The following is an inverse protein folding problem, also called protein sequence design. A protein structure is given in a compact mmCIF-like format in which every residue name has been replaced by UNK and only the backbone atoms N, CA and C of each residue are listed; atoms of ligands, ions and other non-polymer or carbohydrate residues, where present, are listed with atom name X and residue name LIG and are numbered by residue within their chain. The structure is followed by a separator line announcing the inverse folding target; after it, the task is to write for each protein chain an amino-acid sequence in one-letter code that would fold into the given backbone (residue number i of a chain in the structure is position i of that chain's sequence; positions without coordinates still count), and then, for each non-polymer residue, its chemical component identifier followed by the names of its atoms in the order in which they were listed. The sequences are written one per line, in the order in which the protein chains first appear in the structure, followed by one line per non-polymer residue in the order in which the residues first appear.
data_IF_468435244023
#
_entry.id   IF_468435244023
#
_cell.length_a   1.000
_cell.length_b   1.000
_cell.length_c   1.000
_cell.angle_alpha   90.00
_cell.angle_beta   90.00
_cell.angle_gamma   90.00
#
_symmetry.space_group_name_H-M   'P 1'
#
loop_
_entity.id
_entity.type
_entity.pdbx_description
1 polymer ?
#
# COMPACT_ATOMS: atom_id res chain seq x y z
N UNK A 1 5.95 11.80 16.26
CA UNK A 1 5.38 11.44 17.22
C UNK A 1 4.22 10.87 16.80
N UNK A 2 3.88 10.16 15.87
CA UNK A 2 2.71 8.76 15.36
C UNK A 2 2.95 8.07 14.93
N UNK A 3 3.66 6.63 16.02
CA UNK A 3 3.66 5.13 15.67
C UNK A 3 2.60 5.10 16.22
N UNK A 4 1.75 5.26 15.68
CA UNK A 4 0.07 4.93 16.10
C UNK A 4 -0.38 2.83 15.60
N UNK A 5 0.76 2.64 16.98
CA UNK A 5 0.11 1.10 16.80
C UNK A 5 -1.63 1.15 17.40
N UNK A 6 -2.44 0.32 16.77
CA UNK A 6 -3.88 0.09 16.68
C UNK A 6 -4.84 1.41 17.02
N UNK A 7 -4.57 2.44 16.63
CA UNK A 7 -5.66 3.67 16.37
C UNK A 7 -6.54 3.02 14.84
N UNK A 8 -7.70 2.49 14.79
CA UNK A 8 -8.18 2.11 13.89
C UNK A 8 -8.40 3.49 13.17
N UNK A 9 -8.07 4.01 12.07
CA UNK A 9 -7.91 4.77 11.31
C UNK A 9 -9.42 4.80 10.39
N UNK A 10 -10.10 5.99 10.22
CA UNK A 10 -11.46 5.89 9.38
C UNK A 10 -10.95 5.98 7.87
N UNK A 11 -12.30 5.54 7.26
CA UNK A 11 -11.80 5.96 5.62
C UNK A 11 -11.13 6.88 5.41
N UNK A 12 -12.01 8.01 5.96
CA UNK A 12 -11.49 9.30 5.56
C UNK A 12 -10.18 9.87 5.36
N UNK A 13 -9.65 9.39 6.70
CA UNK A 13 -8.55 9.42 7.39
C UNK A 13 -7.30 8.88 5.63
N UNK A 14 -7.71 7.37 6.10
CA UNK A 14 -6.64 6.45 5.08
C UNK A 14 -6.74 7.22 3.71
N UNK A 15 -8.13 7.92 2.96
CA UNK A 15 -8.04 8.37 1.51
C UNK A 15 -6.83 9.56 2.12
N UNK A 16 -7.30 10.06 3.14
CA UNK A 16 -6.59 11.27 2.96
C UNK A 16 -5.18 11.60 3.56
N UNK A 17 -5.06 10.38 3.73
CA UNK A 17 -3.01 9.70 4.35
C UNK A 17 -2.62 9.51 2.56
N UNK A 18 -3.47 8.77 2.17
CA UNK A 18 -3.01 8.27 0.83
C UNK A 18 -2.70 9.68 -0.33
N UNK A 19 -4.09 10.39 -0.48
CA UNK A 19 -4.05 11.86 -1.05
C UNK A 19 -2.32 12.57 -0.85
N UNK A 20 -2.10 12.31 0.84
CA UNK A 20 -0.80 13.55 0.97
C UNK A 20 0.40 12.65 0.63
N UNK A 21 0.34 11.32 -0.07
CA UNK A 21 1.46 10.89 -0.96
C UNK A 21 1.91 11.12 -2.12
N UNK A 22 0.59 11.08 -2.93
CA UNK A 22 0.52 11.91 -4.40
C UNK A 22 1.34 12.49 -5.10
N UNK A 23 2.10 13.75 -4.52
CA UNK A 23 2.63 14.70 -5.13
C UNK A 23 4.33 13.83 -5.32
N UNK A 24 4.73 13.24 -4.60
CA UNK A 24 5.74 12.28 -4.75
C UNK A 24 5.92 11.30 -5.24
N UNK A 25 4.78 10.31 -5.10
CA UNK A 25 4.77 9.31 -5.52
C UNK A 25 5.05 9.17 -7.09
N UNK A 26 5.74 8.16 -7.50
CA UNK A 26 6.03 7.67 -8.86
C UNK A 26 5.88 6.12 -9.40
N UNK A 27 5.11 5.45 -8.55
CA UNK A 27 5.09 4.05 -8.37
C UNK A 27 4.62 3.36 -7.53
N UNK A 28 3.18 2.51 -7.43
CA UNK A 28 2.64 2.11 -5.92
C UNK A 28 2.80 0.57 -6.62
N UNK A 29 3.22 -0.11 -5.71
CA UNK A 29 3.22 -1.83 -5.65
C UNK A 29 2.07 -2.03 -4.71
N UNK A 30 1.20 -3.55 -5.05
CA UNK A 30 0.28 -4.08 -4.76
C UNK A 30 1.27 -5.63 -4.11
N UNK A 31 1.13 -6.03 -3.43
CA UNK A 31 1.26 -7.28 -2.91
C UNK A 31 -0.22 -8.00 -2.37
N UNK A 32 -0.22 -8.61 -3.33
CA UNK A 32 -1.97 -9.61 -2.97
C UNK A 32 -1.46 -11.21 -2.25
N UNK A 33 -2.00 -10.84 -1.01
CA UNK A 33 -0.59 -12.12 -0.22
C UNK A 33 -2.05 -13.31 -0.20
N UNK A 34 -3.02 -13.07 -0.94
CA UNK A 34 -3.81 -14.19 -1.42
C UNK A 34 -4.09 -14.97 -2.96
N UNK A 35 -3.14 -14.08 -3.70
CA UNK A 35 -2.95 -14.35 -5.18
C UNK A 35 -3.66 -12.93 -5.87
N UNK A 36 -3.35 -12.51 -7.23
CA UNK A 36 -4.14 -11.79 -8.25
C UNK A 36 -5.02 -12.23 -9.11
N UNK A 37 -5.12 -13.45 -9.24
CA UNK A 37 -5.95 -13.91 -10.33
C UNK A 37 -7.83 -13.32 -9.78
N UNK A 38 -8.24 -12.67 -11.18
CA UNK A 38 -9.46 -12.48 -11.04
C UNK A 38 -9.34 -11.24 -10.12
N UNK A 39 -8.94 -10.30 -9.62
CA UNK A 39 -8.87 -9.43 -8.35
C UNK A 39 -9.41 -8.43 -8.82
N UNK A 40 -10.13 -7.90 -8.06
CA UNK A 40 -11.28 -6.58 -8.55
C UNK A 40 -10.19 -5.49 -8.85
N UNK A 41 -9.41 -5.33 -8.28
CA UNK A 41 -8.25 -4.12 -8.24
C UNK A 41 -7.89 -4.28 -10.03
N UNK A 42 -7.54 -5.18 -10.19
CA UNK A 42 -7.18 -5.39 -11.85
C UNK A 42 -7.92 -5.73 -12.71
N UNK A 43 -8.93 -5.44 -12.54
CA UNK A 43 -9.80 -5.55 -13.14
C UNK A 43 -10.20 -4.01 -13.36
N UNK A 44 -10.30 -3.28 -12.67
CA UNK A 44 -10.54 -1.78 -12.46
C UNK A 44 -9.04 -0.81 -13.19
N UNK A 45 -8.03 -1.48 -12.93
CA UNK A 45 -6.70 -0.75 -13.46
C UNK A 45 -6.66 -2.02 -14.77
N UNK A 46 -7.39 -2.46 -15.37
CA UNK A 46 -6.86 -3.07 -16.50
C UNK A 46 -6.25 -2.37 -18.00
N UNK A 47 -6.40 -1.05 -18.00
CA UNK A 47 -5.83 -0.28 -18.79
C UNK A 47 -4.30 0.10 -18.30
N UNK A 48 -4.30 0.02 -17.52
CA UNK A 48 -2.82 0.66 -16.70
C UNK A 48 -1.71 -0.78 -16.87
N UNK A 49 -0.31 -0.47 -17.65
CA UNK A 49 0.63 -1.57 -17.88
C UNK A 49 1.29 -1.52 -16.31
N UNK A 50 1.13 -3.24 -15.80
CA UNK A 50 2.00 -3.40 -14.53
C UNK A 50 3.29 -4.39 -14.80
N UNK A 51 4.44 -4.60 -13.98
CA UNK A 51 5.34 -5.27 -13.36
C UNK A 51 4.37 -6.48 -12.90
N UNK A 52 4.38 -7.73 -13.37
CA UNK A 52 4.21 -8.91 -12.32
C UNK A 52 5.45 -9.88 -11.83
N UNK A 53 5.17 -9.69 -10.80
CA UNK A 53 6.63 -10.75 -10.12
C UNK A 53 6.01 -11.62 -8.59
N UNK A 54 5.91 -12.80 -9.01
CA UNK A 54 6.20 -13.58 -8.36
C UNK A 54 6.83 -14.15 -7.25
N UNK A 55 6.83 -14.23 -5.63
CA UNK A 55 7.57 -14.03 -4.94
C UNK A 55 7.80 -12.81 -4.38
N UNK A 56 8.10 -12.53 -2.86
CA UNK A 56 8.49 -11.06 -2.69
C UNK A 56 9.58 -11.99 -1.40
N UNK A 57 10.95 -11.53 -1.85
CA UNK A 57 12.17 -11.35 -0.77
C UNK A 57 11.87 -10.83 0.29
N UNK A 58 12.68 -10.82 1.48
CA UNK A 58 12.81 -9.67 2.39
C UNK A 58 13.80 -8.65 1.83
N UNK A 59 12.99 -7.39 1.97
CA UNK A 59 13.83 -5.93 1.37
C UNK A 59 12.46 -4.92 1.66
N UNK A 60 13.26 -3.68 1.45
CA UNK A 60 12.12 -2.56 1.89
C UNK A 60 11.24 -2.38 2.76
N UNK A 61 12.14 -2.69 4.19
CA UNK A 61 11.41 -2.13 5.52
C UNK A 61 10.57 -3.29 5.85
N UNK A 62 9.44 -3.91 5.12
CA UNK A 62 8.28 -4.44 5.79
C UNK A 62 7.82 -6.26 5.46
N UNK A 63 8.61 -6.42 4.78
CA UNK A 63 8.80 -8.35 4.90
C UNK A 63 9.64 -8.44 5.25
N UNK A 64 9.92 -9.43 6.89
CA UNK A 64 10.78 -10.34 7.53
C UNK A 64 11.21 -11.03 6.90
N UNK A 65 10.39 -11.70 6.35
CA UNK A 65 10.77 -13.28 5.88
C UNK A 65 10.23 -13.43 4.38
N UNK A 66 10.89 -14.49 3.50
CA UNK A 66 10.51 -14.77 2.07
C UNK A 66 9.19 -15.14 1.98
N UNK A 67 8.05 -14.55 1.25
CA UNK A 67 6.33 -14.95 0.56
C UNK A 67 6.85 -15.44 -0.50
N UNK A 68 6.75 -16.84 -0.76
CA UNK A 68 7.06 -17.08 -1.97
C UNK A 68 5.66 -17.16 -3.28
N UNK A 69 4.80 -17.41 -2.28
CA UNK A 69 3.36 -17.11 -3.22
C UNK A 69 2.78 -15.90 -3.13
N UNK A 70 3.17 -14.72 -2.81
CA UNK A 70 2.77 -13.34 -2.63
C UNK A 70 2.72 -13.22 -4.31
N UNK A 71 1.88 -12.32 -4.91
CA UNK A 71 1.96 -11.86 -6.39
C UNK A 71 2.11 -10.27 -6.04
N UNK A 72 3.02 -9.86 -6.67
CA UNK A 72 3.34 -8.38 -6.86
C UNK A 72 3.23 -7.90 -7.86
N UNK A 73 2.46 -6.50 -7.78
CA UNK A 73 1.97 -5.38 -9.24
C UNK A 73 2.86 -4.98 -9.01
N UNK A 74 3.32 -4.10 -9.74
CA UNK A 74 4.31 -3.05 -9.43
C UNK A 74 3.66 -1.64 -10.85
N UNK A 75 2.95 -0.84 -10.68
CA UNK A 75 2.35 0.28 -11.64
C UNK A 75 3.32 1.54 -11.53
N UNK A 76 3.19 2.06 -12.49
CA UNK A 76 3.71 3.52 -12.78
C UNK A 76 1.87 4.48 -11.93
N UNK A 77 2.61 5.38 -11.36
CA UNK A 77 1.36 6.39 -10.84
C UNK A 77 0.50 6.77 -11.44
N UNK A 78 -0.85 6.46 -11.59
CA UNK A 78 -1.70 7.17 -12.09
C UNK A 78 -3.09 7.52 -10.81
N UNK A 79 -3.84 8.40 -11.41
CA UNK A 79 -5.21 8.64 -10.49
C UNK A 79 -5.84 7.82 -10.18
N UNK A 80 -5.74 7.16 -11.49
CA UNK A 80 -6.80 6.03 -11.56
C UNK A 80 -6.66 4.80 -10.15
N UNK A 81 -5.17 4.88 -10.04
CA UNK A 81 -5.31 3.83 -9.18
C UNK A 81 -5.57 3.91 -7.56
N UNK A 82 -5.52 5.14 -7.50
CA UNK A 82 -6.08 6.03 -5.83
C UNK A 82 -7.49 6.15 -6.07
N UNK A 83 -8.33 6.16 -7.22
CA UNK A 83 -9.55 5.83 -7.79
C UNK A 83 -10.56 4.56 -6.92
N UNK A 84 -9.51 3.89 -7.42
CA UNK A 84 -9.84 2.24 -7.64
C UNK A 84 -9.67 1.88 -5.89
N UNK A 85 -8.63 2.27 -5.30
CA UNK A 85 -8.73 2.19 -4.04
C UNK A 85 -9.89 2.54 -3.27
N UNK A 86 -10.70 3.96 -3.22
CA UNK A 86 -11.12 4.58 -2.53
C UNK A 86 -12.68 3.73 -2.82
N UNK A 87 -13.06 3.18 -4.20
CA UNK A 87 -14.12 2.61 -4.81
C UNK A 87 -13.81 1.08 -4.06
N UNK A 88 -12.85 0.53 -3.56
CA UNK A 88 -12.93 -0.65 -3.13
C UNK A 88 -13.13 -0.56 -1.67
N UNK A 89 -13.41 0.45 -1.30
CA UNK A 89 -13.33 0.90 0.42
C UNK A 89 -12.01 1.21 1.09
N UNK A 90 -11.04 0.98 0.66
CA UNK A 90 -9.90 1.84 0.65
C UNK A 90 -8.72 0.28 1.54
N UNK A 91 -8.07 0.86 2.61
CA UNK A 91 -7.48 -0.59 2.74
C UNK A 91 -7.58 -1.26 3.81
N UNK A 92 -8.27 -0.64 5.33
CA UNK A 92 -8.76 -0.91 6.23
C UNK A 92 -10.63 -0.85 6.33
N UNK A 93 -11.08 -1.83 7.24
CA UNK A 93 -12.92 -1.33 6.75
C UNK A 93 -12.84 -0.63 7.87
N UNK A 94 -13.83 0.25 7.88
CA UNK A 94 -14.51 1.09 9.49
C UNK A 94 -14.45 0.15 10.73
N UNK A 95 -13.79 0.89 11.62
CA UNK A 95 -14.30 0.41 13.30
C UNK A 95 -15.26 -0.07 13.60
N UNK A 96 -16.21 0.68 13.18
CA UNK A 96 -17.84 -0.45 13.39
C UNK A 96 -18.39 -1.20 12.14
N UNK A 97 -17.40 -1.78 11.40
CA UNK A 97 -17.70 -2.75 10.31
C UNK A 97 -17.03 -4.36 10.91
N UNK A 98 -18.20 -5.07 10.99
CA UNK A 98 -17.35 -6.40 11.39
C UNK A 98 -17.21 -7.35 10.54
N UNK A 99 -16.42 -6.80 9.06
CA UNK A 99 -15.89 -7.34 7.83
C UNK A 99 -14.58 -7.12 8.42
N UNK A 100 -13.46 -8.15 8.02
CA UNK A 100 -12.06 -8.66 8.18
C UNK A 100 -11.36 -7.70 7.23
N UNK A 101 -12.49 -7.38 5.80
CA UNK A 101 -11.50 -6.92 4.47
C UNK A 101 -12.33 -5.95 3.75
N UNK A 102 -11.71 -5.01 3.60
CA UNK A 102 -12.36 -4.19 2.52
C UNK A 102 -12.86 -5.30 0.97
N UNK A 103 -13.36 -4.30 0.12
CA UNK A 103 -13.16 -5.38 -1.31
C UNK A 103 -12.23 -5.07 -1.91
N UNK A 104 -10.90 -4.32 -1.21
CA UNK A 104 -9.37 -4.60 -1.35
C UNK A 104 -8.58 -5.34 -1.09
N UNK A 105 -9.73 -6.53 0.21
CA UNK A 105 -9.06 -7.36 0.24
C UNK A 105 -7.64 -7.55 0.77
N UNK A 106 -7.39 -8.51 1.13
CA UNK A 106 -5.73 -8.66 1.83
C UNK A 106 -4.51 -8.57 0.64
N UNK A 107 -4.39 -7.05 0.48
CA UNK A 107 -3.37 -6.72 -0.03
C UNK A 107 -2.82 -5.24 0.00
N UNK A 108 -1.77 -5.93 0.55
CA UNK A 108 -0.37 -4.71 1.05
C UNK A 108 -0.17 -3.95 -0.44
N UNK A 109 0.30 -2.70 0.27
CA UNK A 109 -0.19 -0.92 -1.06
C UNK A 109 1.24 -0.33 -0.30
N UNK A 110 1.91 -0.54 -1.23
CA UNK A 110 3.52 0.54 -1.34
C UNK A 110 3.87 1.58 -1.80
N UNK A 111 3.96 2.68 -1.53
CA UNK A 111 4.04 4.17 -2.56
C UNK A 111 5.32 4.35 -2.22
N UNK A 112 5.66 4.21 -3.79
CA UNK A 112 7.22 4.93 -3.48
C UNK A 112 7.22 5.89 -4.90
N UNK A 113 8.88 6.92 -4.46
CA UNK A 113 9.36 7.41 -5.35
C UNK A 113 9.82 7.43 -6.51
N UNK A 114 10.30 8.28 -7.35
CA UNK A 114 10.89 7.97 -8.45
C UNK A 114 11.94 7.17 -8.26
N UNK A 115 12.75 7.35 -7.13
CA UNK A 115 14.07 6.27 -6.99
C UNK A 115 13.85 5.02 -6.24
N UNK A 116 12.77 4.56 -6.01
CA UNK A 116 12.40 3.88 -5.38
C UNK A 116 12.28 3.38 -3.57
N UNK A 117 12.46 4.68 -3.55
CA UNK A 117 12.13 4.98 -1.52
C UNK A 117 10.92 5.01 -1.04
N UNK A 118 10.51 4.56 -0.35
CA UNK A 118 9.17 4.15 0.86
C UNK A 118 8.83 5.35 1.03
N UNK A 119 7.64 6.09 0.41
CA UNK A 119 6.70 7.26 0.67
C UNK A 119 5.93 6.81 1.95
N UNK A 120 5.11 5.35 1.54
CA UNK A 120 4.43 5.31 2.88
C UNK A 120 3.73 3.61 2.25
N UNK A 121 3.55 2.94 3.06
CA UNK A 121 2.92 1.45 2.86
C UNK A 121 1.87 1.21 3.93
N UNK A 122 1.23 -0.52 3.63
CA UNK A 122 0.34 -0.20 4.09
C UNK A 122 0.47 -2.30 4.32
N UNK A 123 0.24 -2.24 5.80
CA UNK A 123 0.00 -4.23 6.58
C UNK A 123 -1.46 -4.48 6.82
N UNK A 124 -2.08 -5.16 5.56
CA UNK A 124 -3.53 -5.05 5.87
C UNK A 124 -3.85 -6.05 6.59
N UNK A 125 -2.60 -7.44 6.63
CA UNK A 125 -3.19 -8.52 7.69
C UNK A 125 -2.85 -7.91 9.36
N UNK A 126 -1.97 -6.49 9.81
CA UNK A 126 -2.20 -6.02 11.13
C UNK A 126 -2.95 -5.17 11.09
N UNK A 127 -3.58 -4.56 10.26
CA UNK A 127 -4.11 -3.35 10.36
C UNK A 127 -3.25 -2.04 10.43
N UNK A 128 -2.00 -1.85 9.69
CA UNK A 128 -1.39 -1.09 10.54
C UNK A 128 -0.68 -0.09 8.82
N UNK A 129 -1.01 1.16 8.82
CA UNK A 129 -0.30 1.94 8.01
C UNK A 129 1.42 2.10 8.35
N UNK A 130 2.16 2.18 7.50
CA UNK A 130 3.52 2.89 8.05
C UNK A 130 3.87 4.12 7.10
N UNK A 131 4.29 5.25 7.51
CA UNK A 131 4.95 6.40 7.15
C UNK A 131 6.39 6.64 7.32
N UNK A 132 6.90 6.48 6.69
CA UNK A 132 8.40 6.79 7.27
C UNK A 132 8.30 8.40 7.70
N UNK A 133 9.09 8.08 8.97
CA UNK A 133 9.61 9.76 10.00
C UNK A 133 10.49 9.85 8.73
N UNK A 134 10.78 11.40 8.60
CA UNK A 134 11.19 11.73 7.93
C UNK A 134 12.73 12.04 7.91
N UNK A 135 13.73 10.83 7.24
CA UNK A 135 15.50 10.59 7.35
C UNK A 135 16.05 11.59 7.19
N UNK A 136 15.70 12.59 7.00
CA UNK A 136 16.19 13.96 6.86
C UNK A 136 16.73 14.87 7.84
N UNK A 137 16.65 14.67 8.86
CA UNK A 137 17.20 15.14 10.51
C UNK A 137 18.43 14.89 10.72
N UNK A 138 18.95 13.75 10.49
CA UNK A 138 20.44 12.84 10.83
C UNK A 138 21.61 12.71 9.60
N UNK A 139 21.24 13.51 8.49
CA UNK A 139 22.21 13.53 7.50
C UNK A 139 22.72 14.74 7.43
N UNK A 140 22.96 15.79 7.91
CA UNK A 140 23.11 17.37 7.76
C UNK A 140 24.42 17.35 9.31
N UNK A 141 25.00 16.26 9.96
CA UNK A 141 25.84 16.52 11.01
C UNK A 141 27.13 15.39 11.16
N UNK A 142 27.80 15.12 9.24
CA UNK A 142 28.47 14.70 9.09
C UNK A 142 29.69 15.62 8.27
#
# INVERSE_FOLDING_TARGET
MASGYGEYISRAAQSEWMHSLRPNTAHIEFAFNNGDDGHRLLAALAHLGSIRTVGVEPGNGYYFRPRPTVVKRRFAYDRDIIRAIDFLGCFFPDSASSEQWTELGDVDVVFLDKWGKMLGATVTHEGMIITPEDEDEDRLSR
#
